data_IF_145589134990
#
_entry.id   IF_145589134990
#
_cell.length_a   1.000
_cell.length_b   1.000
_cell.length_c   1.000
_cell.angle_alpha   90.00
_cell.angle_beta   90.00
_cell.angle_gamma   90.00
#
_symmetry.space_group_name_H-M   'P 1'
#
loop_
_entity.id
_entity.type
_entity.pdbx_description
1 polymer ?
#
# COMPACT_ATOMS: atom_id res chain seq x y z
N UNK A 1 -39.41 7.63 -26.32
CA UNK A 1 -37.96 8.02 -27.21
C UNK A 1 -37.11 7.13 -26.73
N UNK A 2 -37.06 6.25 -27.43
CA UNK A 2 -35.64 4.82 -27.17
C UNK A 2 -34.64 5.13 -28.14
N UNK A 3 -33.13 5.23 -27.09
CA UNK A 3 -32.20 5.56 -27.72
C UNK A 3 -31.41 3.79 -27.42
N UNK A 4 -31.47 3.74 -29.06
CA UNK A 4 -30.85 1.68 -28.56
C UNK A 4 -28.86 2.86 -29.24
N UNK A 5 -28.56 1.56 -28.34
CA UNK A 5 -27.46 1.08 -27.98
C UNK A 5 -26.65 0.76 -29.46
N UNK A 6 -25.76 1.03 -29.94
CA UNK A 6 -24.56 0.71 -30.67
C UNK A 6 -23.64 -0.22 -30.31
N UNK A 7 -23.40 -1.52 -30.20
CA UNK A 7 -22.20 -2.18 -29.51
C UNK A 7 -20.88 -1.72 -31.00
N UNK A 8 -19.84 -1.51 -31.46
CA UNK A 8 -18.98 -1.52 -31.80
C UNK A 8 -17.73 -2.84 -31.41
N UNK A 9 -17.90 -3.66 -32.25
CA UNK A 9 -16.85 -4.84 -32.05
C UNK A 9 -16.22 -4.44 -33.01
N UNK A 10 -14.90 -4.18 -32.97
CA UNK A 10 -13.49 -4.84 -34.30
C UNK A 10 -12.58 -5.36 -33.67
N UNK A 11 -12.21 -6.66 -34.39
CA UNK A 11 -11.08 -7.43 -33.96
C UNK A 11 -9.57 -6.85 -34.18
N UNK A 12 -8.81 -6.91 -32.84
CA UNK A 12 -7.45 -6.52 -33.07
C UNK A 12 -6.74 -7.38 -33.63
N UNK A 13 -6.23 -6.91 -34.45
CA UNK A 13 -4.95 -7.96 -35.37
C UNK A 13 -3.56 -8.07 -35.02
N UNK A 14 -3.48 -9.62 -34.39
CA UNK A 14 -1.91 -10.12 -34.28
C UNK A 14 -0.98 -9.69 -34.81
N UNK A 15 -0.19 -9.01 -34.52
CA UNK A 15 0.80 -8.16 -35.02
C UNK A 15 2.00 -9.43 -34.38
N UNK A 16 2.31 -10.72 -34.46
CA UNK A 16 3.71 -11.65 -34.21
C UNK A 16 4.82 -10.99 -34.51
N UNK A 17 5.44 -10.24 -33.59
CA UNK A 17 6.91 -9.98 -33.28
C UNK A 17 7.61 -10.32 -32.45
N UNK A 18 7.65 -11.38 -32.49
CA UNK A 18 9.17 -11.95 -31.37
C UNK A 18 10.02 -11.45 -31.50
N UNK A 19 10.45 -10.87 -30.58
CA UNK A 19 10.98 -9.91 -29.74
C UNK A 19 12.11 -10.61 -29.22
N UNK A 20 13.66 -10.05 -29.09
CA UNK A 20 14.75 -10.79 -28.34
C UNK A 20 14.27 -10.99 -26.95
N UNK A 21 14.89 -11.84 -26.61
CA UNK A 21 14.92 -12.56 -24.80
C UNK A 21 15.40 -11.56 -24.11
N UNK A 22 13.99 -11.48 -23.26
CA UNK A 22 13.78 -10.35 -21.93
C UNK A 22 14.87 -11.70 -21.03
N UNK A 23 16.30 -10.83 -20.47
CA UNK A 23 16.33 -11.14 -19.80
C UNK A 23 15.52 -10.86 -18.12
N UNK A 24 15.80 -12.48 -17.35
CA UNK A 24 14.60 -12.25 -16.39
C UNK A 24 15.65 -10.94 -15.42
N UNK A 25 13.73 -9.74 -15.02
CA UNK A 25 14.37 -8.78 -13.95
C UNK A 25 14.86 -8.94 -12.68
N UNK A 26 15.85 -8.63 -12.71
CA UNK A 26 16.75 -8.84 -11.23
C UNK A 26 15.49 -8.85 -9.97
N UNK A 27 15.78 -10.11 -9.20
CA UNK A 27 15.28 -10.19 -8.09
C UNK A 27 16.16 -10.37 -6.88
N UNK A 28 15.51 -9.70 -6.00
CA UNK A 28 15.79 -10.10 -4.30
C UNK A 28 15.41 -10.79 -3.56
N UNK A 29 15.61 -11.87 -3.08
CA UNK A 29 14.56 -12.69 -1.98
C UNK A 29 15.56 -12.58 -0.60
N UNK A 30 14.62 -11.82 0.63
CA UNK A 30 15.25 -12.23 1.64
C UNK A 30 14.22 -12.78 2.64
N UNK A 31 14.70 -13.48 3.15
CA UNK A 31 13.79 -14.11 4.25
C UNK A 31 14.12 -13.97 5.85
N UNK A 32 12.70 -13.65 6.33
CA UNK A 32 12.80 -12.62 8.24
C UNK A 32 12.04 -13.59 9.17
N UNK A 33 12.94 -14.26 10.44
CA UNK A 33 12.15 -14.92 10.94
C UNK A 33 12.83 -16.45 11.49
N UNK A 34 12.08 -17.41 12.26
CA UNK A 34 13.02 -18.31 12.19
C UNK A 34 11.78 -19.38 12.89
N UNK A 35 10.42 -19.36 12.66
CA UNK A 35 9.51 -20.12 13.45
C UNK A 35 8.67 -20.39 11.61
N UNK A 36 8.88 -21.50 11.24
CA UNK A 36 7.61 -22.28 9.92
C UNK A 36 6.15 -21.79 10.71
N UNK A 37 5.75 -22.36 11.57
CA UNK A 37 4.71 -22.84 12.24
C UNK A 37 3.54 -21.81 13.07
N UNK A 38 2.65 -21.28 12.40
CA UNK A 38 2.44 -20.41 12.99
C UNK A 38 1.75 -21.06 14.70
N UNK A 39 1.21 -22.18 14.83
CA UNK A 39 0.57 -22.43 16.15
C UNK A 39 1.74 -22.73 17.40
N UNK A 40 2.93 -22.67 16.66
CA UNK A 40 4.10 -22.41 18.14
C UNK A 40 4.49 -21.74 18.38
N UNK A 41 4.08 -20.09 17.45
CA UNK A 41 3.86 -18.98 18.46
C UNK A 41 2.38 -18.31 18.93
N UNK A 42 1.63 -19.03 19.44
CA UNK A 42 0.48 -18.83 20.06
C UNK A 42 1.20 -19.50 21.55
N UNK A 43 0.85 -17.43 22.42
CA UNK A 43 1.50 -18.14 23.56
C UNK A 43 -0.04 -18.94 24.09
N UNK A 44 0.60 -19.82 24.86
CA UNK A 44 -0.25 -20.57 25.24
C UNK A 44 -1.66 -20.35 26.51
N UNK A 45 -1.98 -19.40 27.01
CA UNK A 45 -3.20 -18.65 27.31
C UNK A 45 -4.21 -18.09 26.42
N UNK A 46 -3.61 -17.95 25.35
CA UNK A 46 -4.50 -17.54 23.86
C UNK A 46 -4.81 -18.89 23.20
N UNK A 47 -3.74 -20.08 23.38
CA UNK A 47 -4.73 -21.09 22.62
C UNK A 47 -5.47 -21.92 23.84
N UNK A 48 -5.82 -21.34 24.88
CA UNK A 48 -6.83 -22.38 25.58
C UNK A 48 -7.85 -21.61 25.90
N UNK A 49 -7.83 -20.27 25.39
CA UNK A 49 -9.41 -19.40 24.95
C UNK A 49 -9.60 -19.89 23.78
N UNK A 50 -8.97 -20.28 22.85
CA UNK A 50 -9.48 -20.69 21.52
C UNK A 50 -10.24 -21.83 21.88
N UNK A 51 -9.89 -22.77 22.36
CA UNK A 51 -10.61 -24.25 22.36
C UNK A 51 -12.01 -24.13 23.21
N UNK A 52 -12.25 -22.77 23.78
CA UNK A 52 -13.67 -22.42 24.25
C UNK A 52 -14.34 -21.93 23.26
N UNK A 53 -14.23 -20.48 22.37
CA UNK A 53 -14.91 -20.23 21.49
C UNK A 53 -13.98 -18.73 20.61
N UNK A 54 -14.03 -19.47 19.33
CA UNK A 54 -12.47 -18.16 18.53
C UNK A 54 -13.61 -16.57 18.58
N UNK A 55 -14.68 -16.75 18.23
CA UNK A 55 -15.70 -15.72 18.78
C UNK A 55 -15.45 -14.24 19.91
N UNK A 56 -15.11 -15.36 20.73
CA UNK A 56 -15.59 -14.83 22.51
C UNK A 56 -13.86 -14.48 22.57
N UNK A 57 -13.11 -15.28 22.58
CA UNK A 57 -11.69 -14.97 22.88
C UNK A 57 -10.80 -13.95 21.76
N UNK A 58 -11.03 -13.53 20.57
CA UNK A 58 -10.24 -12.53 19.96
C UNK A 58 -10.72 -10.95 20.75
N UNK A 59 -12.25 -11.10 20.70
CA UNK A 59 -12.51 -9.73 21.85
C UNK A 59 -11.36 -10.02 23.39
N UNK A 60 -11.82 -10.66 23.89
CA UNK A 60 -11.23 -11.43 25.31
C UNK A 60 -9.60 -11.08 25.03
N UNK A 61 -8.62 -11.42 24.45
CA UNK A 61 -7.35 -11.20 24.21
C UNK A 61 -7.16 -9.80 23.61
N UNK A 62 -7.79 -8.85 22.74
CA UNK A 62 -7.78 -7.61 22.90
C UNK A 62 -7.59 -6.61 23.54
N UNK A 63 -8.43 -7.08 24.73
CA UNK A 63 -8.11 -6.20 25.76
C UNK A 63 -6.86 -6.74 26.82
N UNK A 64 -6.36 -7.54 26.76
CA UNK A 64 -4.83 -8.08 27.92
C UNK A 64 -4.40 -7.42 27.19
N UNK A 65 -3.37 -6.57 27.58
CA UNK A 65 -2.29 -5.77 27.01
C UNK A 65 -0.92 -6.41 26.91
N UNK A 66 -1.07 -7.01 27.61
CA UNK A 66 0.24 -8.14 28.29
C UNK A 66 0.24 -9.18 27.20
N UNK A 67 -0.84 -9.94 27.28
CA UNK A 67 -1.13 -11.23 26.17
C UNK A 67 -0.71 -10.30 24.68
N UNK A 68 -1.44 -9.14 24.41
CA UNK A 68 -1.34 -8.63 22.93
C UNK A 68 -0.08 -8.36 22.80
N UNK A 69 0.41 -7.79 23.84
CA UNK A 69 2.18 -7.25 23.81
C UNK A 69 3.16 -8.95 22.99
N UNK A 70 2.92 -9.91 24.05
CA UNK A 70 3.55 -10.82 23.83
C UNK A 70 2.83 -11.62 22.05
N UNK A 71 1.94 -11.59 21.99
CA UNK A 71 1.47 -12.10 20.59
C UNK A 71 2.23 -11.02 19.06
N UNK A 72 2.25 -9.69 19.57
CA UNK A 72 3.12 -8.98 18.91
C UNK A 72 4.37 -9.34 18.35
N UNK A 73 5.15 -9.32 19.49
CA UNK A 73 7.05 -10.13 19.60
C UNK A 73 6.44 -11.74 19.47
N UNK A 74 5.74 -12.17 19.13
CA UNK A 74 5.54 -13.71 18.75
C UNK A 74 5.17 -13.49 16.86
N UNK A 75 4.76 -12.61 16.81
CA UNK A 75 4.37 -12.50 15.10
C UNK A 75 5.66 -11.92 14.21
N UNK A 76 6.79 -11.48 14.93
CA UNK A 76 7.54 -10.97 14.44
C UNK A 76 8.74 -12.16 13.98
N UNK A 77 8.24 -13.36 14.74
CA UNK A 77 9.35 -14.24 14.85
C UNK A 77 9.08 -15.00 13.59
N UNK A 78 7.75 -15.15 13.01
CA UNK A 78 7.42 -16.58 11.95
C UNK A 78 8.18 -15.83 10.84
N UNK A 79 8.60 -16.99 10.26
CA UNK A 79 9.39 -17.63 9.29
C UNK A 79 8.79 -16.71 7.83
N UNK A 80 8.93 -15.89 7.37
CA UNK A 80 8.52 -14.73 5.95
C UNK A 80 9.37 -14.67 4.69
N UNK A 81 9.17 -14.36 3.57
CA UNK A 81 9.84 -14.33 2.94
C UNK A 81 9.39 -12.95 2.11
N UNK A 82 10.46 -12.48 1.65
CA UNK A 82 10.42 -10.74 0.84
C UNK A 82 10.78 -11.19 -0.54
N UNK A 83 10.26 -10.91 -1.89
CA UNK A 83 10.43 -10.67 -3.02
C UNK A 83 10.42 -9.14 -3.58
N UNK A 84 12.01 -9.41 -3.94
CA UNK A 84 11.99 -7.28 -4.38
C UNK A 84 12.17 -7.65 -5.94
N UNK A 85 11.83 -7.15 -6.97
CA UNK A 85 11.57 -7.16 -8.16
C UNK A 85 11.91 -6.28 -8.74
N UNK A 86 13.24 -6.01 -9.46
CA UNK A 86 13.82 -4.67 -10.35
C UNK A 86 12.92 -4.37 -11.57
N UNK A 87 11.49 -3.90 -11.82
CA UNK A 87 10.62 -3.49 -13.05
C UNK A 87 9.80 -2.75 -12.33
N UNK A 88 9.29 -3.18 -14.17
CA UNK A 88 8.09 -2.55 -13.86
C UNK A 88 6.62 -2.93 -13.87
N UNK A 89 5.85 -2.40 -12.71
CA UNK A 89 4.89 -2.91 -12.11
C UNK A 89 3.44 -3.08 -13.45
N UNK A 90 4.09 -2.61 -14.41
CA UNK A 90 2.73 -2.87 -15.76
C UNK A 90 2.76 -4.28 -16.28
N UNK A 91 3.84 -5.00 -15.89
CA UNK A 91 4.60 -6.26 -16.22
C UNK A 91 4.64 -7.67 -14.81
N UNK A 92 3.31 -7.51 -14.40
CA UNK A 92 3.52 -8.61 -13.24
C UNK A 92 2.79 -9.74 -13.39
N UNK A 93 3.46 -10.50 -14.68
CA UNK A 93 2.50 -11.57 -15.11
C UNK A 93 3.32 -12.82 -14.45
N UNK A 94 4.21 -12.74 -13.83
CA UNK A 94 5.33 -13.68 -12.82
C UNK A 94 4.43 -14.06 -11.76
N UNK A 95 3.75 -12.61 -11.13
CA UNK A 95 2.84 -13.02 -10.22
C UNK A 95 1.70 -14.06 -10.13
N UNK A 96 2.04 -15.48 -10.02
CA UNK A 96 0.09 -16.28 -9.68
C UNK A 96 -1.14 -15.27 -9.65
N UNK A 97 -1.48 -15.66 -9.97
CA UNK A 97 -4.00 -15.15 -10.02
C UNK A 97 -4.08 -15.58 -8.27
N UNK A 98 -4.29 -14.85 -7.68
CA UNK A 98 -4.94 -14.62 -6.32
C UNK A 98 -4.03 -15.45 -5.61
N UNK A 99 -3.04 -14.84 -5.51
CA UNK A 99 -1.76 -14.95 -4.71
C UNK A 99 -1.69 -14.25 -3.92
N UNK A 100 -2.13 -12.81 -3.47
CA UNK A 100 -1.97 -11.80 -3.20
C UNK A 100 -2.55 -11.68 -2.14
N UNK A 101 -2.85 -11.00 -0.63
CA UNK A 101 -4.27 -11.11 0.01
C UNK A 101 -4.09 -9.13 0.12
N UNK A 102 -2.67 -8.63 0.57
CA UNK A 102 -3.17 -7.28 0.46
C UNK A 102 -2.20 -6.63 -0.72
N UNK A 103 -2.62 -5.32 -1.04
CA UNK A 103 -1.71 -4.75 -1.76
C UNK A 103 -1.64 -3.12 -1.24
N UNK A 104 -0.99 -2.70 -1.13
CA UNK A 104 -0.62 -1.36 -0.15
C UNK A 104 0.51 -0.43 -0.77
N UNK A 105 -0.06 0.75 -0.80
CA UNK A 105 0.97 1.32 -2.41
C UNK A 105 0.86 2.69 -2.35
N UNK A 106 1.33 3.96 -2.93
CA UNK A 106 1.40 4.86 -3.12
C UNK A 106 2.09 5.10 -4.35
N UNK A 107 1.25 5.42 -5.06
CA UNK A 107 1.76 5.55 -7.09
C UNK A 107 2.52 6.81 -7.27
N UNK A 108 3.03 6.90 -8.37
CA UNK A 108 3.93 8.57 -8.52
C UNK A 108 2.77 9.62 -8.47
N UNK A 109 2.74 10.90 -7.88
CA UNK A 109 1.71 11.72 -8.21
C UNK A 109 2.04 12.39 -9.49
N UNK A 110 1.72 11.94 -10.36
CA UNK A 110 1.86 12.58 -12.14
C UNK A 110 3.17 13.40 -11.69
N UNK A 111 2.95 14.72 -12.44
CA UNK A 111 4.03 15.65 -12.54
C UNK A 111 4.20 16.38 -11.67
N UNK A 112 3.05 16.02 -10.00
CA UNK A 112 3.35 16.66 -9.30
C UNK A 112 5.06 16.61 -8.25
N UNK A 113 5.95 15.73 -8.43
CA UNK A 113 7.25 15.37 -7.93
C UNK A 113 8.41 14.74 -9.50
N UNK A 114 9.29 15.65 -8.77
CA UNK A 114 10.44 15.10 -9.80
C UNK A 114 11.08 13.99 -9.16
N UNK A 115 10.60 12.58 -10.30
CA UNK A 115 11.05 11.50 -10.15
C UNK A 115 12.56 11.13 -11.06
N UNK A 116 13.74 10.05 -10.49
CA UNK A 116 14.75 9.79 -10.83
C UNK A 116 14.40 9.40 -12.91
N UNK A 117 15.02 9.87 -13.49
CA UNK A 117 14.62 9.51 -15.05
C UNK A 117 14.72 7.82 -15.23
N UNK A 118 13.44 7.16 -15.64
CA UNK A 118 14.54 5.74 -15.97
C UNK A 118 12.73 5.30 -17.14
N UNK A 119 13.14 4.53 -18.15
CA UNK A 119 12.10 3.99 -19.14
C UNK A 119 11.10 3.51 -18.50
N UNK A 120 9.78 3.91 -18.50
CA UNK A 120 8.45 3.25 -18.31
C UNK A 120 8.05 3.96 -17.01
N UNK A 121 8.83 5.00 -16.34
CA UNK A 121 8.71 5.53 -15.09
C UNK A 121 7.49 6.82 -15.57
N UNK A 122 6.08 6.37 -14.90
CA UNK A 122 4.80 7.27 -14.95
C UNK A 122 5.23 8.66 -14.24
N UNK A 123 5.45 8.85 -13.42
CA UNK A 123 5.98 9.73 -13.03
C UNK A 123 6.31 11.15 -14.20
N UNK A 124 6.50 10.40 -15.45
CA UNK A 124 7.24 11.34 -16.64
C UNK A 124 5.76 11.59 -17.78
N UNK A 125 5.00 10.93 -17.59
CA UNK A 125 4.01 11.10 -18.66
C UNK A 125 3.14 12.45 -18.33
N UNK A 126 3.28 13.04 -18.98
CA UNK A 126 2.65 14.12 -19.41
C UNK A 126 1.24 14.36 -19.24
N UNK A 127 0.44 14.02 -20.09
CA UNK A 127 -1.06 13.85 -19.98
C UNK A 127 -1.66 13.22 -19.28
N UNK A 128 -2.13 13.56 -18.85
CA UNK A 128 -3.31 12.83 -17.37
C UNK A 128 -4.18 11.80 -17.50
N UNK A 129 -4.68 11.93 -18.83
CA UNK A 129 -5.71 11.02 -18.94
C UNK A 129 -4.51 9.32 -19.48
N UNK A 130 -3.60 9.76 -20.01
CA UNK A 130 -2.66 8.67 -20.74
C UNK A 130 -1.97 8.48 -18.84
N UNK A 131 -1.28 9.25 -18.38
CA UNK A 131 -0.87 8.71 -16.98
C UNK A 131 -1.77 7.99 -16.25
N UNK A 132 -3.43 8.13 -16.04
CA UNK A 132 -4.31 6.65 -15.59
C UNK A 132 -4.44 5.59 -16.46
N UNK A 133 -4.75 6.20 -17.84
CA UNK A 133 -4.37 4.50 -18.26
C UNK A 133 -3.17 3.58 -17.95
N UNK A 134 -2.19 4.21 -18.05
CA UNK A 134 -0.86 3.63 -17.42
C UNK A 134 -1.12 2.83 -15.92
N UNK A 135 -2.06 3.71 -15.15
CA UNK A 135 -1.90 3.05 -13.79
C UNK A 135 -2.61 1.88 -13.87
N UNK A 136 -3.89 1.99 -14.72
CA UNK A 136 -4.83 0.96 -15.00
C UNK A 136 -4.39 -0.40 -15.35
N UNK A 137 -3.66 -0.74 -16.03
CA UNK A 137 -2.46 -1.57 -16.07
C UNK A 137 -2.04 -2.13 -15.11
N UNK A 138 -1.47 -1.11 -14.00
CA UNK A 138 -1.18 -1.48 -12.93
C UNK A 138 -2.52 -2.30 -12.16
N UNK A 139 -3.02 -1.54 -11.67
CA UNK A 139 -4.85 -1.80 -11.39
C UNK A 139 -5.56 -3.21 -11.38
N UNK A 140 -5.31 -3.58 -13.39
CA UNK A 140 -6.05 -4.90 -13.53
C UNK A 140 -5.23 -6.03 -13.59
N UNK A 141 -4.17 -6.11 -13.16
CA UNK A 141 -2.75 -6.68 -12.46
C UNK A 141 -3.01 -7.25 -11.06
N UNK A 142 -3.10 -5.88 -10.16
CA UNK A 142 -3.70 -5.95 -8.79
C UNK A 142 -4.96 -6.90 -8.48
N UNK A 143 -5.75 -6.48 -9.20
CA UNK A 143 -6.85 -7.09 -9.57
C UNK A 143 -7.37 -8.81 -9.63
N UNK A 144 -6.22 -9.14 -10.82
CA UNK A 144 -5.50 -10.22 -10.81
C UNK A 144 -5.27 -11.43 -10.05
N UNK A 145 -4.34 -10.79 -9.61
CA UNK A 145 -3.22 -11.33 -8.58
C UNK A 145 -3.86 -10.90 -7.05
N UNK A 146 -4.88 -10.39 -6.40
CA UNK A 146 -5.49 -10.41 -5.09
C UNK A 146 -6.48 -11.74 -5.22
N UNK A 147 -6.63 -12.40 -3.75
CA UNK A 147 -7.23 -13.45 -3.78
C UNK A 147 -8.75 -12.88 -3.60
N UNK A 148 -10.03 -13.57 -3.86
CA UNK A 148 -11.67 -12.79 -3.66
C UNK A 148 -11.45 -12.61 -2.37
N UNK A 149 -11.66 -11.42 -1.87
CA UNK A 149 -12.00 -9.97 -0.86
C UNK A 149 -11.02 -9.77 -0.56
N UNK A 150 -9.75 -10.02 -1.58
CA UNK A 150 -8.95 -9.38 -0.83
C UNK A 150 -8.70 -7.60 -1.11
N UNK A 151 -7.58 -7.03 -1.08
CA UNK A 151 -8.09 -5.21 -1.22
C UNK A 151 -6.79 -4.71 -1.90
N UNK A 152 -7.06 -3.77 -2.53
CA UNK A 152 -6.05 -2.95 -2.79
C UNK A 152 -6.14 -1.41 -2.04
N UNK A 153 -5.05 -1.22 -1.16
CA UNK A 153 -5.23 0.38 -0.45
C UNK A 153 -4.30 1.47 -1.04
N UNK A 154 -4.38 2.41 -1.49
CA UNK A 154 -3.69 3.36 -2.36
C UNK A 154 -4.10 4.39 -1.69
N UNK A 155 -2.45 4.71 -1.15
CA UNK A 155 -1.89 6.07 -0.40
C UNK A 155 -1.82 7.22 -1.45
N UNK A 156 -2.75 8.10 -1.51
CA UNK A 156 -2.50 8.93 -2.96
C UNK A 156 -3.21 10.62 -2.32
N UNK A 157 -2.75 11.93 -2.63
CA UNK A 157 -2.85 13.24 -2.77
C UNK A 157 -3.49 13.46 -4.13
N UNK A 158 -4.13 14.92 -4.04
CA UNK A 158 -4.69 15.49 -5.10
C UNK A 158 -3.72 16.20 -5.92
N UNK A 159 -3.24 16.29 -7.18
CA UNK A 159 -2.66 16.86 -7.88
C UNK A 159 -2.79 18.34 -7.78
N UNK A 160 -2.19 19.67 -6.93
CA UNK A 160 -2.16 21.16 -7.52
C UNK A 160 -1.34 21.80 -8.06
N UNK A 161 -1.88 21.81 -9.09
CA UNK A 161 -0.50 22.56 -10.33
C UNK A 161 -0.75 24.27 -9.79
N UNK A 162 0.32 24.56 -10.12
CA UNK A 162 0.92 26.32 -10.04
C UNK A 162 0.44 26.76 -10.58
N UNK A 163 0.05 28.19 -10.54
CA UNK A 163 -0.76 29.48 -11.15
C UNK A 163 0.78 29.65 -12.08
N UNK A 164 1.92 29.29 -12.01
CA UNK A 164 3.14 29.56 -12.83
C UNK A 164 2.87 28.86 -14.02
N UNK A 165 2.80 27.91 -14.26
CA UNK A 165 2.34 26.93 -15.30
C UNK A 165 1.24 26.52 -15.97
N UNK A 166 0.21 27.13 -14.94
CA UNK A 166 -1.11 26.81 -15.69
C UNK A 166 -2.02 27.88 -16.07
N UNK A 167 -1.58 29.53 -15.80
CA UNK A 167 -2.49 30.62 -15.53
C UNK A 167 -2.93 30.82 -14.43
N UNK A 168 -3.46 29.64 -13.81
CA UNK A 168 -4.56 29.71 -12.20
C UNK A 168 -4.21 28.38 -11.42
N UNK A 169 -4.74 28.46 -10.49
CA UNK A 169 -4.60 27.24 -9.82
C UNK A 169 -5.46 25.81 -10.01
N UNK A 170 -5.52 25.05 -10.64
CA UNK A 170 -5.60 23.93 -11.05
C UNK A 170 -5.67 22.67 -10.03
N UNK A 171 -6.46 22.06 -9.56
CA UNK A 171 -6.49 20.39 -8.70
C UNK A 171 -7.11 19.35 -9.75
N UNK A 172 -6.12 18.80 -9.90
CA UNK A 172 -6.78 17.26 -10.79
C UNK A 172 -6.72 16.29 -9.15
N UNK A 173 -8.27 15.57 -9.37
CA UNK A 173 -8.67 15.15 -7.63
C UNK A 173 -8.26 13.17 -8.43
N UNK A 174 -6.96 13.46 -7.93
CA UNK A 174 -6.33 12.27 -8.49
C UNK A 174 -6.80 11.26 -7.60
N UNK A 175 -7.57 10.99 -6.42
CA UNK A 175 -8.00 10.51 -5.87
C UNK A 175 -9.37 9.57 -6.53
N UNK A 176 -10.17 10.68 -6.60
CA UNK A 176 -11.33 10.21 -7.03
C UNK A 176 -11.37 9.71 -8.57
N UNK A 177 -10.48 9.87 -9.07
CA UNK A 177 -10.31 9.31 -10.77
C UNK A 177 -9.60 8.19 -10.28
N UNK A 178 -8.69 7.67 -9.53
CA UNK A 178 -7.97 6.08 -9.38
C UNK A 178 -9.36 5.65 -8.74
N UNK A 179 -10.41 6.29 -8.37
CA UNK A 179 -11.46 5.37 -7.15
C UNK A 179 -12.50 4.77 -8.44
N UNK A 180 -12.72 6.00 -9.02
CA UNK A 180 -13.77 5.61 -10.30
C UNK A 180 -13.25 4.62 -11.40
N UNK A 181 -12.10 4.55 -11.96
CA UNK A 181 -11.03 3.70 -12.20
C UNK A 181 -11.49 2.45 -12.00
N UNK A 182 -10.74 1.69 -11.01
CA UNK A 182 -11.00 0.77 -10.15
C UNK A 182 -12.47 0.38 -10.02
N UNK A 183 -13.47 1.13 -9.74
CA UNK A 183 -14.99 0.65 -9.75
C UNK A 183 -15.43 0.23 -11.20
N UNK A 184 -14.96 0.80 -12.27
CA UNK A 184 -14.96 0.38 -13.69
C UNK A 184 -14.42 -0.91 -13.66
N UNK A 185 -13.15 -1.39 -13.60
CA UNK A 185 -12.64 -2.51 -13.42
C UNK A 185 -12.96 -3.55 -12.96
N UNK A 186 -14.20 -3.43 -12.14
CA UNK A 186 -14.93 -4.31 -11.13
C UNK A 186 -14.53 -4.61 -9.51
N UNK A 187 -13.61 -3.46 -9.29
CA UNK A 187 -13.48 -3.42 -7.83
C UNK A 187 -14.76 -3.22 -6.84
N UNK A 188 -14.91 -3.32 -5.89
CA UNK A 188 -15.92 -2.65 -4.61
C UNK A 188 -15.11 -1.19 -4.02
N UNK A 189 -15.92 -0.03 -4.20
CA UNK A 189 -15.18 0.54 -3.79
C UNK A 189 -15.62 0.84 -2.37
N UNK A 190 -15.06 1.19 -1.19
CA UNK A 190 -14.94 1.23 0.19
C UNK A 190 -14.67 2.25 0.81
N UNK A 191 -15.49 2.95 1.73
CA UNK A 191 -14.96 4.21 2.29
C UNK A 191 -13.62 4.58 3.01
N UNK A 192 -13.27 5.55 1.98
CA UNK A 192 -11.45 5.91 1.74
C UNK A 192 -11.24 6.59 3.51
N UNK A 193 -10.01 6.47 4.00
CA UNK A 193 -9.69 7.03 4.98
C UNK A 193 -8.87 8.86 5.09
N UNK A 194 -8.96 9.91 5.65
CA UNK A 194 -8.56 10.96 5.29
C UNK A 194 -7.34 10.66 6.17
N UNK A 195 -6.16 11.02 5.63
CA UNK A 195 -5.12 11.27 6.07
C UNK A 195 -4.56 13.01 6.44
N UNK A 196 -4.54 13.19 7.77
CA UNK A 196 -4.18 14.84 7.84
C UNK A 196 -2.54 14.94 8.20
N UNK A 197 -1.71 15.37 7.15
CA UNK A 197 -0.50 15.60 7.40
C UNK A 197 0.04 16.54 8.27
N UNK A 198 -0.21 16.56 9.77
CA UNK A 198 0.34 17.97 10.68
C UNK A 198 1.39 18.67 9.80
N UNK A 199 2.38 17.92 10.09
CA UNK A 199 4.22 18.56 9.42
C UNK A 199 3.71 19.51 8.62
N UNK A 200 3.42 19.20 7.50
CA UNK A 200 3.19 19.94 6.54
C UNK A 200 2.45 21.84 6.38
N UNK A 201 1.71 21.71 7.43
CA UNK A 201 0.85 23.35 7.70
C UNK A 201 1.30 23.79 8.67
N UNK A 202 2.11 23.15 9.51
CA UNK A 202 2.87 24.16 10.57
C UNK A 202 4.50 24.45 9.98
N UNK A 203 5.03 23.95 8.68
CA UNK A 203 6.05 23.87 8.76
C UNK A 203 5.82 25.22 7.12
N UNK A 204 4.74 25.15 6.60
CA UNK A 204 4.31 25.66 5.81
C UNK A 204 3.57 27.79 6.25
N UNK A 205 2.83 27.30 7.26
CA UNK A 205 2.85 28.65 8.04
C UNK A 205 4.17 29.23 8.81
N UNK A 206 4.99 28.16 9.08
CA UNK A 206 6.14 29.19 9.52
C UNK A 206 7.10 30.30 8.67
N UNK A 207 6.67 29.72 7.42
CA UNK A 207 7.41 30.58 6.01
C UNK A 207 6.78 31.61 5.79
N UNK A 208 5.81 32.31 5.95
CA UNK A 208 4.72 33.36 5.81
C UNK A 208 3.99 33.56 4.28
N UNK A 209 3.40 32.22 3.72
CA UNK A 209 2.49 32.11 3.50
C UNK A 209 1.57 30.89 3.73
N UNK A 210 0.66 31.19 4.65
CA UNK A 210 -0.68 30.32 5.61
C UNK A 210 -1.66 30.49 3.63
N UNK A 211 -1.23 31.42 3.03
CA UNK A 211 -2.50 31.52 2.10
C UNK A 211 -1.95 31.33 0.75
N UNK A 212 -2.62 30.80 -0.22
CA UNK A 212 -2.32 31.20 -1.71
C UNK A 212 -3.00 32.02 -2.39
N UNK A 213 -2.40 33.46 -2.16
CA UNK A 213 -3.39 34.54 -2.42
C UNK A 213 -3.27 35.27 -1.55
N UNK A 214 -3.27 37.14 -1.64
CA UNK A 214 -4.11 37.48 -0.45
C UNK A 214 -4.34 37.14 0.70
N UNK A 215 -3.58 37.23 1.84
CA UNK A 215 -4.19 37.26 3.18
C UNK A 215 -5.65 38.27 3.47
N UNK A 216 -6.43 37.75 4.01
CA UNK A 216 -8.30 38.37 4.09
C UNK A 216 -8.51 39.02 3.63
N UNK A 217 -8.26 38.76 2.36
CA UNK A 217 -9.13 39.58 1.21
C UNK A 217 -10.14 37.94 0.43
N UNK A 218 -11.30 38.07 -0.07
CA UNK A 218 -12.27 36.97 -0.78
C UNK A 218 -10.71 36.39 -1.73
N UNK A 219 -11.30 34.97 -2.21
CA UNK A 219 -10.72 34.46 -3.62
C UNK A 219 -9.44 33.55 -3.24
N UNK A 220 -8.75 33.52 -1.77
CA UNK A 220 -7.82 32.98 -1.42
C UNK A 220 -8.52 30.97 -1.97
N UNK A 221 -6.88 30.85 -2.33
CA UNK A 221 -6.89 29.32 -2.48
C UNK A 221 -6.61 28.21 -1.01
N UNK A 222 -7.61 27.58 -0.97
CA UNK A 222 -7.24 26.33 0.11
C UNK A 222 -6.19 25.78 -0.08
N UNK A 223 -5.44 25.80 0.80
CA UNK A 223 -3.99 24.41 0.59
C UNK A 223 -4.38 23.45 0.65
N UNK A 224 -3.82 22.12 0.07
CA UNK A 224 -3.78 20.87 0.42
C UNK A 224 -3.13 20.52 1.25
N UNK A 225 -3.34 20.01 2.73
CA UNK A 225 -2.73 19.70 3.79
C UNK A 225 -3.48 17.72 4.04
N UNK A 226 -3.99 17.65 3.49
CA UNK A 226 -4.32 15.94 3.40
C UNK A 226 -4.06 15.14 2.13
N UNK A 227 -3.95 13.64 2.09
CA UNK A 227 -3.68 12.89 1.28
C UNK A 227 -5.24 11.43 1.89
N UNK A 228 -4.95 10.88 0.80
CA UNK A 228 -6.62 9.77 0.84
C UNK A 228 -5.70 8.27 1.25
N UNK A 229 -6.32 7.23 1.72
CA UNK A 229 -5.95 6.15 1.90
C UNK A 229 -6.93 5.39 1.43
N UNK A 230 -7.22 5.03 -0.09
CA UNK A 230 -8.42 4.28 -0.68
C UNK A 230 -8.36 2.78 -0.10
N UNK A 231 -9.87 2.83 -0.48
CA UNK A 231 -10.00 1.16 -0.48
C UNK A 231 -10.52 0.62 -1.37
N UNK A 232 -10.24 -0.70 -2.03
CA UNK A 232 -10.69 -1.12 -3.41
C UNK A 232 -10.66 -2.52 -3.03
N UNK A 233 -11.72 -3.47 -3.13
CA UNK A 233 -11.85 -4.81 -2.53
C UNK A 233 -12.20 -5.22 -3.57
N UNK A 234 -11.29 -6.79 -3.98
CA UNK A 234 -11.68 -7.58 -5.21
C UNK A 234 -13.10 -8.07 -4.72
N UNK A 235 -14.15 -8.17 -5.54
CA UNK A 235 -15.43 -9.18 -5.32
C UNK A 235 -15.46 -10.35 -4.58
N UNK A 236 -15.67 -11.11 -3.84
CA UNK A 236 -15.83 -12.57 -3.50
C UNK A 236 -16.14 -12.61 -1.76
N UNK A 237 -15.97 -14.17 -1.09
CA UNK A 237 -16.77 -13.92 0.07
C UNK A 237 -15.12 -13.84 0.88
N UNK A 238 -15.73 -13.67 2.08
CA UNK A 238 -14.65 -13.70 3.73
C UNK A 238 -13.46 -14.28 3.91
N UNK A 239 -12.15 -14.09 3.42
CA UNK A 239 -11.42 -15.38 4.14
C UNK A 239 -11.42 -15.66 5.93
N UNK A 240 -10.88 -16.53 5.59
CA UNK A 240 -11.70 -17.75 7.07
C UNK A 240 -9.78 -18.34 7.29
N UNK A 241 -8.94 -17.47 7.57
CA UNK A 241 -7.19 -17.91 8.34
C UNK A 241 -7.51 -18.78 9.46
N UNK A 242 -6.36 -19.44 9.61
CA UNK A 242 -6.60 -20.44 10.33
C UNK A 242 -6.90 -19.74 11.93
N UNK A 243 -7.09 -20.44 13.23
CA UNK A 243 -7.13 -20.02 14.75
C UNK A 243 -6.14 -18.85 15.28
N UNK A 244 -4.72 -20.00 14.63
CA UNK A 244 -3.78 -19.18 15.09
C UNK A 244 -3.48 -17.80 14.20
N UNK A 245 -3.86 -18.12 13.19
CA UNK A 245 -3.31 -16.93 12.20
C UNK A 245 -4.02 -15.47 12.81
N UNK A 246 -5.12 -15.72 13.27
CA UNK A 246 -6.76 -14.83 13.86
C UNK A 246 -5.70 -14.33 14.48
N UNK A 247 -4.81 -15.05 15.68
CA UNK A 247 -4.42 -15.01 16.94
C UNK A 247 -3.43 -13.69 16.86
N UNK A 248 -2.60 -14.25 16.37
CA UNK A 248 -1.35 -13.44 15.75
C UNK A 248 -1.35 -12.40 15.44
N UNK A 249 -2.83 -12.36 14.97
CA UNK A 249 -3.43 -10.53 13.92
C UNK A 249 -3.89 -9.66 15.15
N UNK A 250 -3.96 -9.92 15.93
CA UNK A 250 -5.34 -9.72 17.24
C UNK A 250 -4.53 -8.07 17.21
N UNK A 251 -5.76 -6.74 16.87
CA UNK A 251 -5.03 -5.72 16.89
C UNK A 251 -5.56 -5.56 18.65
N UNK A 252 -4.83 -5.28 19.33
CA UNK A 252 -4.83 -4.41 20.84
C UNK A 252 -6.27 -3.26 20.54
N UNK A 253 -7.15 -3.68 21.44
CA UNK A 253 -8.15 -2.93 21.74
C UNK A 253 -7.76 -1.02 21.97
N UNK A 254 -6.77 -0.71 22.22
CA UNK A 254 -6.11 0.64 22.41
C UNK A 254 -5.58 1.61 21.01
N UNK A 255 -5.26 0.22 20.11
CA UNK A 255 -5.03 0.37 18.52
C UNK A 255 -6.33 0.29 17.93
N UNK A 256 -7.27 -0.56 18.02
CA UNK A 256 -8.18 -0.55 17.33
C UNK A 256 -8.99 0.68 17.46
N UNK A 257 -9.38 1.36 18.71
CA UNK A 257 -9.93 2.59 18.90
C UNK A 257 -9.15 3.71 18.39
N UNK A 258 -8.09 3.90 18.39
CA UNK A 258 -6.96 4.93 17.29
C UNK A 258 -7.70 4.66 15.76
N UNK A 259 -7.09 3.51 15.41
CA UNK A 259 -6.96 3.16 13.89
C UNK A 259 -8.23 2.96 13.18
N UNK A 260 -9.10 2.49 13.85
CA UNK A 260 -10.35 2.74 12.86
C UNK A 260 -11.15 3.74 13.18
N UNK A 261 -10.66 5.01 12.80
CA UNK A 261 -11.07 6.10 12.54
C UNK A 261 -11.10 6.76 11.08
N UNK A 262 -12.10 7.42 10.94
CA UNK A 262 -11.86 7.94 9.18
C UNK A 262 -11.02 8.92 9.06
N UNK A 263 -10.39 9.70 9.90
CA UNK A 263 -9.33 10.49 10.03
C UNK A 263 -8.31 10.34 10.97
N UNK A 264 -7.14 9.86 10.14
CA UNK A 264 -6.04 9.93 11.00
C UNK A 264 -4.79 11.12 10.56
N UNK A 265 -4.90 11.69 11.81
CA UNK A 265 -3.62 12.70 12.26
C UNK A 265 -2.02 11.89 12.60
N UNK A 266 -1.42 11.85 11.79
CA UNK A 266 0.44 11.20 11.30
C UNK A 266 1.42 12.45 11.05
N UNK A 267 2.17 12.37 11.19
CA UNK A 267 3.32 13.04 10.90
C UNK A 267 3.88 12.49 9.18
N UNK A 268 3.86 13.30 8.19
CA UNK A 268 4.42 12.64 7.17
C UNK A 268 5.93 11.74 7.35
N UNK A 269 6.43 11.13 6.03
CA UNK A 269 8.06 11.02 6.08
C UNK A 269 8.70 12.12 6.11
N UNK A 270 10.20 11.66 6.08
CA UNK A 270 10.85 12.79 5.37
C UNK A 270 11.28 12.37 4.14
N UNK A 271 11.41 14.00 3.08
CA UNK A 271 11.44 13.41 1.62
C UNK A 271 13.32 12.90 1.09
N UNK A 272 14.05 13.46 2.31
CA UNK A 272 15.29 13.21 2.16
C UNK A 272 16.07 12.04 1.01
N UNK A 273 15.29 10.64 1.17
CA UNK A 273 15.73 9.47 0.44
C UNK A 273 14.62 9.12 -0.41
N UNK A 274 13.50 9.51 -0.56
CA UNK A 274 12.14 9.52 -1.57
C UNK A 274 11.82 10.57 -1.63
N UNK A 275 10.80 11.11 -2.89
CA UNK A 275 10.28 12.39 -3.16
C UNK A 275 9.16 12.27 -2.70
N UNK A 276 8.35 11.20 -2.18
CA UNK A 276 7.14 10.64 -2.16
C UNK A 276 6.99 9.88 -0.84
N UNK A 277 7.53 9.35 0.11
CA UNK A 277 7.63 8.27 0.72
C UNK A 277 6.07 8.42 1.79
N UNK A 278 5.63 7.37 2.08
CA UNK A 278 4.58 7.86 3.37
C UNK A 278 5.45 6.92 4.67
N UNK A 279 5.14 7.20 5.93
CA UNK A 279 5.73 6.65 7.03
C UNK A 279 5.30 4.92 7.01
N UNK A 280 6.73 4.74 7.91
CA UNK A 280 6.59 3.18 8.09
C UNK A 280 5.23 2.85 8.96
N UNK A 281 4.93 3.87 10.02
CA UNK A 281 3.83 3.63 11.36
C UNK A 281 2.31 3.55 9.99
N UNK A 282 2.47 4.30 9.12
CA UNK A 282 1.03 4.42 8.51
C UNK A 282 0.88 2.51 7.61
N UNK A 283 2.12 2.08 6.91
CA UNK A 283 2.15 1.20 6.38
C UNK A 283 1.83 0.10 7.58
N UNK A 284 2.43 -0.12 8.62
CA UNK A 284 2.59 -1.26 9.43
C UNK A 284 0.61 -0.84 10.46
N UNK A 285 0.25 -0.29 10.39
CA UNK A 285 -1.39 0.11 10.64
C UNK A 285 -1.72 -0.74 9.27
N UNK A 286 -1.94 -0.37 8.09
CA UNK A 286 -2.51 -0.87 7.13
C UNK A 286 -2.44 -2.50 6.90
N UNK A 287 -0.86 -2.56 6.89
CA UNK A 287 -0.79 -4.33 7.01
C UNK A 287 -1.55 -4.77 8.21
N UNK A 288 -1.43 -4.45 9.32
CA UNK A 288 -1.96 -5.08 10.51
C UNK A 288 -3.73 -5.12 10.40
N UNK A 289 -4.25 -3.84 10.05
CA UNK A 289 -5.64 -3.74 9.74
C UNK A 289 -6.27 -4.65 8.32
N UNK A 290 -5.50 -4.84 7.61
CA UNK A 290 -5.91 -5.75 6.72
C UNK A 290 -5.53 -6.84 5.64
N UNK A 291 -4.54 -7.48 6.56
CA UNK A 291 -4.44 -8.69 6.50
C UNK A 291 -4.18 -9.43 7.78
N UNK A 292 -3.60 -10.71 7.56
CA UNK A 292 -3.24 -12.00 8.08
C UNK A 292 -2.06 -11.81 8.60
N UNK A 293 -1.44 -12.66 9.80
CA UNK A 293 -0.09 -13.34 9.68
C UNK A 293 -0.24 -14.05 8.84
N UNK A 294 1.51 -14.29 7.84
CA UNK A 294 1.45 -15.30 6.92
C UNK A 294 0.94 -14.88 5.85
N UNK A 295 0.58 -14.01 5.42
CA UNK A 295 -0.51 -13.51 3.95
C UNK A 295 0.50 -12.67 3.45
N UNK A 296 0.46 -12.48 1.94
CA UNK A 296 1.22 -11.93 1.09
C UNK A 296 0.73 -10.26 0.76
N UNK A 297 1.67 -9.63 1.38
CA UNK A 297 1.54 -8.42 0.92
C UNK A 297 1.99 -7.87 -0.33
N UNK A 298 1.54 -7.46 -1.28
CA UNK A 298 2.45 -6.50 -2.30
C UNK A 298 1.79 -5.21 -2.33
N UNK A 299 3.39 -4.76 -3.33
CA UNK A 299 3.73 -2.97 -3.53
C UNK A 299 3.72 -2.79 -4.77
N UNK A 300 3.33 -2.66 -5.80
CA UNK A 300 3.10 -2.17 -7.52
C UNK A 300 4.27 -1.36 -7.20
N UNK A 301 4.67 -0.45 -5.93
CA UNK A 301 5.55 0.82 -6.27
C UNK A 301 6.61 1.21 -5.08
N UNK A 302 7.42 -0.20 -5.23
CA UNK A 302 7.71 -0.53 -3.88
C UNK A 302 9.05 0.69 -2.86
N UNK A 303 9.50 1.41 -4.28
CA UNK A 303 10.24 2.43 -3.65
C UNK A 303 11.37 2.06 -2.84
N UNK A 304 11.47 2.62 -1.43
CA UNK A 304 12.45 2.40 -0.30
C UNK A 304 12.01 0.91 0.22
N UNK A 305 10.95 0.64 -0.28
CA UNK A 305 10.56 -0.59 0.73
C UNK A 305 9.75 -0.56 1.73
N UNK A 306 9.39 0.58 1.94
CA UNK A 306 8.14 0.79 3.48
C UNK A 306 7.08 0.01 3.65
N UNK A 307 6.20 -0.47 2.99
CA UNK A 307 5.69 -1.89 2.82
C UNK A 307 5.83 -3.46 2.69
N UNK A 308 7.13 -3.53 2.14
CA UNK A 308 7.76 -4.68 2.62
C UNK A 308 8.02 -4.90 4.26
N UNK A 309 8.69 -3.56 4.22
CA UNK A 309 9.44 -3.14 5.81
C UNK A 309 8.20 -3.69 7.42
N UNK A 310 7.12 -3.22 6.95
CA UNK A 310 5.66 -3.07 7.50
C UNK A 310 5.34 -4.65 7.38
N UNK A 311 5.73 -5.29 6.42
CA UNK A 311 4.95 -6.77 5.83
C UNK A 311 5.98 -7.85 7.17
N UNK A 312 7.54 -7.32 6.72
CA UNK A 312 8.39 -8.28 7.76
C UNK A 312 8.36 -8.05 9.22
N UNK A 313 8.28 -6.81 9.60
CA UNK A 313 7.59 -6.61 11.04
C UNK A 313 6.95 -7.29 11.93
N UNK A 314 5.37 -7.46 11.04
CA UNK A 314 4.18 -7.96 11.84
C UNK A 314 4.06 -9.72 10.78
N UNK A 315 5.46 -10.33 10.50
CA UNK A 315 5.14 -11.69 9.97
C UNK A 315 4.54 -11.60 8.55
N UNK A 316 4.67 -11.59 7.80
CA UNK A 316 3.93 -10.98 6.49
C UNK A 316 4.84 -11.37 5.47
N UNK A 317 4.48 -12.18 4.39
CA UNK A 317 5.03 -12.54 3.34
C UNK A 317 4.88 -10.68 2.57
N UNK A 318 5.61 -10.38 1.06
CA UNK A 318 5.40 -9.59 0.79
C UNK A 318 6.55 -9.59 -0.67
N UNK A 319 6.16 -8.99 -1.78
CA UNK A 319 6.35 -8.85 -2.96
C UNK A 319 6.39 -7.17 -2.90
N UNK A 320 7.53 -6.81 -3.16
CA UNK A 320 7.71 -5.30 -3.89
C UNK A 320 8.12 -5.25 -5.57
N UNK A 321 7.41 -4.37 -6.35
CA UNK A 321 8.28 -3.99 -7.61
C UNK A 321 8.56 -2.55 -7.62
N UNK A 322 9.97 -2.09 -8.64
CA UNK A 322 10.22 -1.12 -8.13
C UNK A 322 11.34 -1.13 -9.11
N UNK A 323 10.74 0.43 -10.07
CA UNK A 323 11.65 0.52 -11.22
C UNK A 323 12.77 1.05 -11.13
N UNK A 324 13.43 1.88 -10.32
CA UNK A 324 14.29 2.61 -9.83
C UNK A 324 15.59 1.82 -9.20
N UNK A 325 16.66 1.62 -9.68
CA UNK A 325 17.73 0.06 -9.25
C UNK A 325 17.98 1.53 -7.86
N UNK A 326 18.15 2.61 -7.63
CA UNK A 326 18.57 2.94 -6.35
C UNK A 326 18.06 2.48 -5.61
N UNK A 327 16.37 2.57 -5.65
CA UNK A 327 15.51 2.17 -4.66
C UNK A 327 15.42 1.17 -4.11
N UNK A 328 15.06 0.29 -5.60
CA UNK A 328 15.34 -1.41 -5.32
C UNK A 328 16.71 -1.63 -4.55
N UNK A 329 17.66 -1.48 -4.81
CA UNK A 329 18.39 -1.69 -3.65
C UNK A 329 18.61 -1.51 -2.18
N UNK A 330 18.05 0.08 -1.87
CA UNK A 330 17.81 0.65 -0.97
C UNK A 330 16.58 -0.13 0.14
N UNK A 331 15.62 -0.85 -0.41
CA UNK A 331 14.72 -1.71 -0.25
C UNK A 331 14.72 -2.83 0.35
N UNK A 332 15.99 -3.71 -0.56
CA UNK A 332 16.88 -4.82 -0.04
C UNK A 332 18.02 -4.50 1.00
N UNK A 333 18.39 -3.46 1.01
CA UNK A 333 19.40 -3.15 2.27
C UNK A 333 18.41 -3.33 3.30
N UNK A 334 17.09 -2.59 3.20
CA UNK A 334 16.31 -2.22 4.63
C UNK A 334 15.97 -3.65 5.36
N UNK A 335 15.12 -4.58 4.26
CA UNK A 335 14.85 -5.80 4.55
C UNK A 335 16.11 -6.84 5.15
N UNK A 336 17.62 -6.66 4.32
CA UNK A 336 18.65 -7.56 4.93
C UNK A 336 18.70 -6.95 6.62
N UNK A 337 18.49 -5.40 6.91
CA UNK A 337 18.73 -4.99 8.34
C UNK A 337 17.98 -5.70 9.60
N UNK A 338 16.85 -5.94 8.79
CA UNK A 338 15.47 -6.42 9.40
C UNK A 338 15.76 -7.39 9.79
N UNK A 339 16.58 -8.47 8.88
CA UNK A 339 16.54 -10.17 8.92
C UNK A 339 17.78 -10.19 10.03
N UNK A 340 18.48 -8.82 10.03
CA UNK A 340 19.77 -9.28 10.97
C UNK A 340 19.28 -8.93 12.40
N UNK A 341 18.93 -7.93 12.48
CA UNK A 341 18.15 -7.32 13.48
C UNK A 341 17.27 -8.36 14.57
N UNK A 342 16.58 -9.11 13.76
CA UNK A 342 15.52 -10.61 14.13
C UNK A 342 16.11 -11.87 14.55
N UNK A 343 17.36 -12.08 14.23
CA UNK A 343 18.45 -12.90 14.03
C UNK A 343 19.19 -12.74 15.47
N UNK A 344 19.26 -11.57 15.68
CA UNK A 344 20.21 -11.31 17.25
C UNK A 344 19.51 -10.95 18.45
N UNK A 345 17.81 -10.91 18.10
CA UNK A 345 16.93 -11.43 19.17
C UNK A 345 16.32 -12.50 19.65
N UNK A 346 17.01 -13.36 19.13
CA UNK A 346 16.80 -15.05 19.43
C UNK A 346 18.02 -15.58 19.32
N UNK A 347 18.89 -15.32 19.20
CA UNK A 347 19.87 -16.33 19.58
C UNK A 347 20.68 -16.20 21.04
#
# INVERSE_FOLDING_TARGET
MAVTSRAFEEPIADNGQRGAGVGMAPVVEIAVGSVEDTEQLVPPEAAALLEVDVQKAIPAIAKDAELTGRIERAAGRLATRHTLVLGDSRGMADIPDESVHLAVTSPPYWTLKEYVEAEGQLGQVEDYDEFLGQLDNVWRHVLRVLVPGGRLVVVVGDVCLPRRRFGRHVVFPLHASIQEHCRQMGYDNLAPIIWHKIANAQFEAGGGSTFLGKPYEPNAVIKNDIEYILFQRKPGGYRSPSPAAKVLSVIPEARHREWFQQIWTLHGASTRDHPAPFPLALAERLVRMFSFVGDVVLDPFAGTGTTNAAAAHWGRNSIGIEIIAAYHSMAAKRLSLIEAQTSLEFD
#
